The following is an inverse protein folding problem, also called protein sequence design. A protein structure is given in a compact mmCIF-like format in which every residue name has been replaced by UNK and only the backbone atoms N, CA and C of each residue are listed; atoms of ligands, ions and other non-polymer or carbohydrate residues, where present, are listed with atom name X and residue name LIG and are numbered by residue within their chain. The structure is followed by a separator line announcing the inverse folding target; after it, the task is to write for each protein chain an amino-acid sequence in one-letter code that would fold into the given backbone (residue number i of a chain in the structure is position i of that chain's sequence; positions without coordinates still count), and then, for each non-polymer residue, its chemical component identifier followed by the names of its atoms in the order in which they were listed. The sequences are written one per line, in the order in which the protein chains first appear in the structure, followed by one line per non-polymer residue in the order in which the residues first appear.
data_IF_039807455656
#
_entry.id   IF_039807455656
#
_cell.length_a   1.000
_cell.length_b   1.000
_cell.length_c   1.000
_cell.angle_alpha   90.00
_cell.angle_beta   90.00
_cell.angle_gamma   90.00
#
_symmetry.space_group_name_H-M   'P 1'
#
loop_
_entity.id
_entity.type
_entity.pdbx_description
1 polymer ?
#
# COMPACT_ATOMS: atom_id res chain seq x y z
N UNK A 1 6.09 26.24 -1.51
CA UNK A 1 5.61 24.71 -0.23
C UNK A 1 6.25 23.08 -0.76
N UNK A 2 6.91 22.80 -0.61
CA UNK A 2 7.08 21.28 -0.96
C UNK A 2 6.39 20.38 -0.65
N UNK A 3 5.60 19.65 -0.67
CA UNK A 3 4.57 18.56 -0.21
C UNK A 3 5.69 17.56 -0.37
N UNK A 4 5.75 17.06 1.16
CA UNK A 4 6.62 15.77 0.94
C UNK A 4 5.87 14.31 1.29
N UNK A 5 5.23 13.90 0.26
CA UNK A 5 4.23 12.95 0.19
C UNK A 5 4.86 11.76 0.53
N UNK A 6 5.74 11.63 0.30
CA UNK A 6 6.40 9.88 0.32
C UNK A 6 6.65 9.34 1.91
N UNK A 7 6.31 10.29 2.83
CA UNK A 7 6.30 9.63 4.54
C UNK A 7 5.15 10.03 4.72
N UNK A 8 4.12 10.14 4.62
CA UNK A 8 3.14 10.18 5.02
C UNK A 8 1.91 9.46 3.46
N UNK A 9 2.24 8.99 2.52
CA UNK A 9 1.86 7.90 1.61
C UNK A 9 1.65 6.54 2.37
N UNK A 10 3.60 6.17 2.35
CA UNK A 10 4.22 5.29 2.90
C UNK A 10 3.51 5.03 4.57
N UNK A 11 3.26 5.76 5.25
CA UNK A 11 2.80 5.35 6.63
C UNK A 11 1.39 5.15 6.26
N UNK A 12 0.67 5.60 5.61
CA UNK A 12 -0.57 5.36 5.33
C UNK A 12 -1.07 4.30 4.68
N UNK A 13 -0.26 3.50 3.67
CA UNK A 13 -0.33 2.57 2.93
C UNK A 13 0.13 1.46 3.94
N UNK A 14 1.25 1.44 4.70
CA UNK A 14 1.56 0.56 5.74
C UNK A 14 0.14 0.23 7.18
N UNK A 15 -0.22 1.30 7.53
CA UNK A 15 -1.09 1.48 8.66
C UNK A 15 -2.53 0.73 7.80
N UNK A 16 -2.81 0.95 6.76
CA UNK A 16 -4.18 0.54 6.30
C UNK A 16 -3.59 -1.51 5.83
N UNK A 17 -2.24 -1.76 5.55
CA UNK A 17 -1.96 -3.33 5.08
C UNK A 17 -2.07 -3.78 6.87
N UNK A 18 -1.62 -2.89 7.39
CA UNK A 18 -1.12 -3.65 9.02
C UNK A 18 -2.89 -4.06 9.32
N UNK A 19 -3.57 -2.81 9.36
CA UNK A 19 -5.27 -3.25 9.77
C UNK A 19 -6.06 -4.25 9.06
N UNK A 20 -6.17 -4.43 7.52
CA UNK A 20 -7.03 -4.90 6.82
C UNK A 20 -6.27 -6.05 6.44
N UNK A 21 -4.85 -6.30 6.51
CA UNK A 21 -4.37 -7.74 6.27
C UNK A 21 -4.54 -8.68 7.28
N UNK A 22 -5.07 -10.16 6.46
CA UNK A 22 -5.22 -11.13 7.80
C UNK A 22 -4.55 -11.70 8.41
N UNK A 23 -4.29 -12.95 9.50
CA UNK A 23 -2.99 -13.19 10.34
C UNK A 23 -1.64 -13.26 10.02
N UNK A 24 -1.42 -13.62 8.75
CA UNK A 24 -0.20 -13.33 8.22
C UNK A 24 0.59 -12.55 6.87
N UNK A 25 -0.28 -11.17 7.23
CA UNK A 25 -0.09 -10.01 6.48
C UNK A 25 -0.41 -10.37 4.89
N UNK A 26 -1.60 -11.11 4.41
CA UNK A 26 -1.72 -11.10 2.92
C UNK A 26 -2.87 -9.81 3.03
N UNK A 27 -3.23 -9.22 1.82
CA UNK A 27 -3.99 -8.94 1.61
C UNK A 27 -4.64 -9.39 0.27
N UNK A 28 -5.85 -9.54 0.42
CA UNK A 28 -6.70 -10.28 -0.83
C UNK A 28 -6.95 -8.91 -1.85
N UNK A 29 -6.18 -8.51 -2.91
CA UNK A 29 -6.83 -7.04 -4.21
C UNK A 29 -8.13 -7.60 -4.32
N UNK A 30 -8.90 -7.70 -3.64
CA UNK A 30 -10.25 -8.46 -3.94
C UNK A 30 -11.24 -7.18 -5.31
N UNK A 31 -10.11 -6.79 -6.23
CA UNK A 31 -10.79 -5.71 -7.21
C UNK A 31 -11.38 -3.97 -6.11
N UNK A 32 -10.10 -3.51 -6.27
CA UNK A 32 -9.84 -1.92 -7.29
C UNK A 32 -8.57 -1.42 -6.28
N UNK A 33 -7.45 -1.10 -6.11
CA UNK A 33 -6.20 -0.59 -5.78
C UNK A 33 -6.83 0.98 -5.66
N UNK A 34 -7.65 1.22 -6.63
CA UNK A 34 -8.05 3.04 -7.26
C UNK A 34 -9.08 2.80 -5.77
N UNK A 35 -10.11 2.11 -5.36
CA UNK A 35 -10.90 2.04 -3.99
C UNK A 35 -10.09 2.81 -2.89
N UNK A 36 -8.82 1.57 -2.85
CA UNK A 36 -8.27 1.87 -1.86
C UNK A 36 -7.14 2.73 -1.84
N UNK A 37 -7.36 3.31 -2.41
CA UNK A 37 -6.43 5.03 -2.96
C UNK A 37 -7.05 6.15 -2.30
N UNK A 38 -8.75 6.15 -2.59
CA UNK A 38 -9.62 6.92 -2.42
C UNK A 38 -9.81 6.52 -1.03
N UNK A 39 -10.06 5.21 0.08
CA UNK A 39 -9.91 4.51 1.45
C UNK A 39 -9.53 5.71 2.01
N UNK A 40 -7.98 5.86 1.93
CA UNK A 40 -6.84 6.56 2.19
C UNK A 40 -6.08 7.86 2.00
N UNK A 41 -6.95 8.12 1.39
CA UNK A 41 -6.42 10.02 0.52
C UNK A 41 -5.84 9.77 -0.15
N UNK A 42 -5.55 9.12 -1.13
CA UNK A 42 -3.94 9.13 -1.78
C UNK A 42 -4.49 9.43 -3.17
N UNK A 43 -4.13 9.40 -4.28
CA UNK A 43 -4.12 9.57 -5.46
C UNK A 43 -3.64 8.41 -5.95
N UNK A 44 -4.09 7.91 -7.10
CA UNK A 44 -4.19 6.47 -7.55
C UNK A 44 -2.50 5.90 -7.65
N UNK A 45 -2.03 7.09 -8.53
CA UNK A 45 -0.43 7.14 -9.16
C UNK A 45 0.84 7.15 -7.57
N UNK A 46 -0.33 7.95 -6.47
CA UNK A 46 0.86 7.95 -5.05
C UNK A 46 0.84 6.44 -4.40
N UNK A 47 -0.28 6.05 -4.44
CA UNK A 47 0.00 4.52 -4.20
C UNK A 47 0.39 3.56 -4.51
N UNK A 48 0.23 3.75 -6.61
CA UNK A 48 1.46 2.63 -7.41
C UNK A 48 2.61 3.24 -6.90
N UNK A 49 3.02 4.39 -7.05
CA UNK A 49 3.99 4.69 -6.63
C UNK A 49 4.81 4.46 -5.10
N UNK A 50 4.01 4.58 -4.23
CA UNK A 50 4.63 3.97 -2.86
C UNK A 50 4.41 2.69 -2.98
N UNK A 51 3.53 1.95 -3.34
CA UNK A 51 3.81 0.33 -2.96
C UNK A 51 4.78 -0.02 -3.86
N UNK A 52 5.36 0.69 -5.37
CA UNK A 52 6.52 0.28 -5.88
C UNK A 52 7.78 0.63 -4.78
N UNK A 53 7.56 1.69 -4.56
CA UNK A 53 8.96 1.87 -3.52
C UNK A 53 8.94 0.80 -2.19
N UNK A 54 7.93 0.72 -1.61
CA UNK A 54 7.78 -0.40 -0.68
C UNK A 54 8.31 -1.61 -1.44
N UNK A 55 8.03 -2.43 -2.41
CA UNK A 55 8.49 -3.83 -3.03
C UNK A 55 9.47 -3.56 -2.99
N UNK A 56 10.64 -2.51 -3.51
CA UNK A 56 11.90 -2.52 -3.88
C UNK A 56 12.47 -2.64 -2.53
N UNK A 57 12.11 -1.87 -1.30
CA UNK A 57 12.75 -1.78 -0.12
C UNK A 57 12.58 -3.33 0.62
N UNK A 58 11.58 -4.09 -0.10
CA UNK A 58 11.51 -5.67 0.55
C UNK A 58 10.12 -5.77 1.61
N UNK A 59 9.92 -4.52 1.52
CA UNK A 59 8.65 -4.48 2.76
C UNK A 59 7.18 -4.89 2.59
N UNK A 60 6.93 -5.10 0.97
CA UNK A 60 5.79 -5.76 0.38
C UNK A 60 6.67 -6.42 -0.49
N UNK A 61 4.99 -7.12 -0.39
CA UNK A 61 5.47 -8.58 -2.15
C UNK A 61 4.24 -8.47 -2.43
N UNK A 62 4.12 -7.94 -3.95
CA UNK A 62 2.93 -8.44 -5.34
C UNK A 62 3.28 -9.39 -5.48
N UNK A 63 2.05 -10.53 -5.25
CA UNK A 63 1.63 -11.22 -6.17
C UNK A 63 0.15 -11.08 -6.70
N UNK A 64 -0.40 -11.93 -7.55
CA UNK A 64 -1.48 -12.47 -8.42
C UNK A 64 -2.59 -12.25 -7.34
N UNK A 65 -3.23 -11.16 -7.57
CA UNK A 65 -4.77 -10.90 -6.80
C UNK A 65 -4.23 -10.59 -5.09
N UNK A 66 -2.68 -10.33 -5.21
CA UNK A 66 -2.25 -10.28 -3.48
C UNK A 66 -1.70 -9.50 -2.88
N UNK A 67 -1.49 -8.68 -1.83
CA UNK A 67 -0.35 -8.01 -1.31
C UNK A 67 0.33 -8.35 0.17
N UNK A 68 1.14 -9.07 -0.26
CA UNK A 68 1.92 -9.52 1.52
C UNK A 68 2.99 -8.44 1.85
N UNK A 69 2.30 -7.96 3.27
CA UNK A 69 3.64 -7.56 3.92
C UNK A 69 4.58 -8.14 4.50
N UNK A 70 5.74 -8.03 4.29
CA UNK A 70 6.92 -8.26 4.55
C UNK A 70 7.77 -7.53 5.72
N UNK A 71 7.83 -8.62 6.78
CA UNK A 71 8.30 -7.92 8.25
C UNK A 71 9.18 -7.27 7.47
#
# INVERSE_FOLDING_TARGET
MQLRPTRSATERVLQFLRLRAKAHGEWELDGNLKQLAEDIGLRHEALYRTLASLEQKGRIARRTGKLILLA
#
